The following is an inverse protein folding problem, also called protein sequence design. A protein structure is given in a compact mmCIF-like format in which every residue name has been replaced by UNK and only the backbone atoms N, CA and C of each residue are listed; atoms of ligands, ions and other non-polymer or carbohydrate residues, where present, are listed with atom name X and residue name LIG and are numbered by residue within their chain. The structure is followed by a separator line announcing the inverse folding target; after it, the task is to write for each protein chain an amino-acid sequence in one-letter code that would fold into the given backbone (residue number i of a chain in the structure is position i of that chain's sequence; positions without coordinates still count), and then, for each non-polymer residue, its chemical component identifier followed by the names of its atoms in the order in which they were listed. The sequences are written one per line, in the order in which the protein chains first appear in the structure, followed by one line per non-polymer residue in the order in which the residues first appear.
data_IF_813917849627
#
_entry.id   IF_813917849627
#
_cell.length_a   1.000
_cell.length_b   1.000
_cell.length_c   1.000
_cell.angle_alpha   90.00
_cell.angle_beta   90.00
_cell.angle_gamma   90.00
#
_symmetry.space_group_name_H-M   'P 1'
#
loop_
_entity.id
_entity.type
_entity.pdbx_description
1 polymer ?
#
# COMPACT_ATOMS: atom_id res chain seq x y z
N UNK A 1 -5.33 18.80 14.63
CA UNK A 1 -4.26 18.70 14.50
C UNK A 1 -3.47 20.11 14.23
N UNK A 2 -2.36 19.96 15.36
CA UNK A 2 -1.52 20.69 15.48
C UNK A 2 -0.56 20.57 13.93
N UNK A 3 -0.12 21.57 13.67
CA UNK A 3 1.02 22.21 12.64
C UNK A 3 1.93 22.78 12.64
N UNK A 4 3.21 22.34 12.24
CA UNK A 4 4.34 23.44 12.18
C UNK A 4 4.73 23.49 10.86
N UNK A 5 5.63 24.24 10.55
CA UNK A 5 6.11 24.46 9.33
C UNK A 5 7.78 23.95 9.42
N UNK A 6 8.47 23.35 8.04
CA UNK A 6 9.38 22.81 7.98
C UNK A 6 9.94 23.85 6.48
N UNK A 7 11.10 24.11 6.34
CA UNK A 7 11.69 24.89 5.54
C UNK A 7 12.27 23.75 4.05
N UNK A 8 11.49 23.89 2.93
CA UNK A 8 12.09 23.14 1.71
C UNK A 8 12.64 24.03 0.78
N UNK A 9 13.73 23.15 0.05
CA UNK A 9 13.91 23.59 -1.46
C UNK A 9 13.06 23.49 -2.24
N UNK A 10 13.01 24.98 -3.18
CA UNK A 10 11.98 24.99 -4.48
C UNK A 10 12.18 23.93 -5.34
N UNK A 11 13.00 23.00 -5.11
CA UNK A 11 13.85 21.24 -6.00
C UNK A 11 12.93 20.48 -5.55
N UNK A 12 13.05 20.32 -3.89
CA UNK A 12 12.15 19.45 -3.42
C UNK A 12 10.75 19.87 -3.18
N UNK A 13 10.32 21.04 -3.12
CA UNK A 13 8.66 21.17 -3.30
C UNK A 13 8.42 20.83 -4.75
N UNK A 14 9.24 20.64 -5.60
CA UNK A 14 8.77 20.50 -6.98
C UNK A 14 8.64 19.24 -7.36
N UNK A 15 9.66 18.26 -6.70
CA UNK A 15 9.46 16.45 -6.37
C UNK A 15 8.29 16.20 -5.81
N UNK A 16 7.99 16.77 -4.23
CA UNK A 16 6.84 16.66 -3.94
C UNK A 16 5.36 16.90 -4.66
N UNK A 17 5.59 17.36 -5.54
CA UNK A 17 4.29 17.77 -6.59
C UNK A 17 4.21 16.54 -7.61
N UNK A 18 5.52 16.06 -8.15
CA UNK A 18 5.04 15.07 -8.61
C UNK A 18 4.33 13.61 -8.20
N UNK A 19 4.86 13.42 -7.30
CA UNK A 19 4.73 12.32 -5.85
C UNK A 19 3.14 12.33 -5.50
N UNK A 20 2.32 13.79 -5.70
CA UNK A 20 0.82 13.61 -5.83
C UNK A 20 0.29 12.58 -6.71
N UNK A 21 -0.54 11.68 -6.42
CA UNK A 21 -1.78 10.90 -7.09
C UNK A 21 -2.77 11.34 -7.23
N UNK A 22 -3.34 12.61 -6.25
CA UNK A 22 -4.29 13.15 -6.89
C UNK A 22 -4.14 15.06 -6.80
N UNK A 23 -5.20 15.24 -7.39
CA UNK A 23 -5.24 16.90 -7.01
C UNK A 23 -4.92 17.40 -5.82
N UNK A 24 -6.11 16.96 -4.81
CA UNK A 24 -6.35 17.04 -3.41
C UNK A 24 -5.21 16.50 -1.99
N UNK A 25 -3.93 15.98 -2.95
CA UNK A 25 -3.50 15.34 -1.49
C UNK A 25 -3.07 16.75 -1.15
N UNK A 26 -2.95 16.44 0.06
CA UNK A 26 -1.64 17.46 1.08
C UNK A 26 -0.52 16.77 0.99
N UNK A 27 0.97 17.68 1.09
CA UNK A 27 2.06 17.25 1.32
C UNK A 27 2.59 16.63 2.26
N UNK A 28 1.61 16.68 3.42
CA UNK A 28 2.05 15.92 4.63
C UNK A 28 1.76 14.68 4.42
N UNK A 29 0.33 14.51 4.07
CA UNK A 29 0.17 12.75 3.42
C UNK A 29 1.24 12.19 2.76
N UNK A 30 1.16 13.10 1.14
CA UNK A 30 2.55 12.86 0.29
C UNK A 30 4.02 12.28 1.20
N UNK A 31 4.39 13.25 2.07
CA UNK A 31 5.38 13.06 2.99
C UNK A 31 5.16 11.55 4.04
N UNK A 32 4.07 11.52 4.30
CA UNK A 32 3.83 10.34 5.35
C UNK A 32 4.04 8.73 4.47
N UNK A 33 3.42 9.06 3.27
CA UNK A 33 3.17 7.84 2.73
C UNK A 33 4.94 7.14 2.26
N UNK A 34 5.58 8.48 1.31
CA UNK A 34 7.19 8.13 1.48
C UNK A 34 7.49 7.27 2.45
N UNK A 35 7.57 8.10 4.29
CA UNK A 35 8.20 7.70 5.20
C UNK A 35 7.83 6.09 5.48
N UNK A 36 6.54 6.10 5.56
CA UNK A 36 5.86 4.32 5.04
C UNK A 36 6.76 3.68 4.14
N UNK A 37 6.41 3.82 3.08
CA UNK A 37 7.21 2.98 2.17
C UNK A 37 8.81 2.44 2.67
N UNK A 38 9.23 4.02 3.40
CA UNK A 38 10.60 3.11 3.71
C UNK A 38 11.01 2.72 5.17
N UNK A 39 9.76 2.51 5.97
CA UNK A 39 9.13 1.95 7.07
C UNK A 39 9.19 0.39 7.01
N UNK A 40 8.03 0.43 6.21
CA UNK A 40 7.77 -0.99 5.75
C UNK A 40 8.67 -1.97 4.84
N UNK A 41 9.16 -1.79 4.76
CA UNK A 41 10.74 -2.07 3.33
C UNK A 41 10.36 -2.47 2.27
N UNK A 42 11.01 -2.83 1.59
CA UNK A 42 10.41 -3.99 0.21
C UNK A 42 9.93 -5.41 0.51
N UNK A 43 9.17 -5.80 -0.51
CA UNK A 43 8.57 -6.72 -0.59
C UNK A 43 9.27 -7.91 -0.69
N UNK A 44 10.23 -8.51 0.00
CA UNK A 44 10.85 -10.00 -0.24
C UNK A 44 10.58 -10.13 -1.14
N UNK A 45 11.48 -10.99 -1.92
CA UNK A 45 11.28 -11.77 -3.07
C UNK A 45 10.36 -12.75 -3.33
N UNK A 46 10.24 -13.53 -1.86
CA UNK A 46 9.43 -14.12 -1.44
C UNK A 46 7.59 -14.00 -1.26
N UNK A 47 7.82 -13.04 -0.68
CA UNK A 47 6.33 -12.29 -0.76
C UNK A 47 5.96 -12.31 -2.21
N UNK A 48 6.91 -11.47 -2.70
CA UNK A 48 6.51 -10.93 -4.41
C UNK A 48 6.30 -12.27 -4.63
N UNK A 49 6.78 -13.42 -4.84
CA UNK A 49 6.26 -14.49 -5.78
C UNK A 49 4.92 -15.07 -5.21
N UNK A 50 5.10 -15.13 -3.94
CA UNK A 50 3.41 -15.57 -3.19
C UNK A 50 2.40 -14.39 -3.83
N UNK A 51 2.70 -13.38 -4.20
CA UNK A 51 1.76 -12.76 -4.69
C UNK A 51 1.13 -12.64 -5.58
N UNK A 52 2.64 -13.07 -6.99
CA UNK A 52 2.38 -13.52 -8.33
C UNK A 52 1.37 -14.68 -7.92
N UNK A 53 1.92 -15.39 -7.79
CA UNK A 53 1.13 -17.28 -7.37
C UNK A 53 -0.13 -16.99 -7.21
N UNK A 54 -0.71 -15.85 -6.14
CA UNK A 54 -1.86 -15.96 -6.02
C UNK A 54 -2.61 -15.19 -7.11
N UNK A 55 -2.35 -14.22 -7.78
CA UNK A 55 -2.86 -13.35 -8.52
C UNK A 55 -3.29 -14.49 -10.22
N UNK A 56 -1.81 -15.26 -10.42
CA UNK A 56 -2.36 -16.46 -11.17
C UNK A 56 -3.30 -17.43 -10.90
N UNK A 57 -3.72 -17.85 -9.61
CA UNK A 57 -4.61 -19.22 -9.13
C UNK A 57 -6.01 -18.19 -9.34
N UNK A 58 -5.69 -16.92 -9.31
CA UNK A 58 -7.19 -15.99 -9.56
C UNK A 58 -7.33 -15.73 -10.95
N UNK A 59 -6.74 -15.91 -12.09
CA UNK A 59 -6.40 -15.64 -13.25
C UNK A 59 -7.10 -16.99 -13.88
N UNK A 60 -6.45 -18.38 -13.24
CA UNK A 60 -6.70 -19.82 -13.51
C UNK A 60 -8.06 -20.05 -12.84
N UNK A 61 -8.94 -19.64 -12.34
CA UNK A 61 -10.65 -19.87 -11.19
C UNK A 61 -10.21 -20.78 -10.30
N UNK A 62 -8.40 -20.68 -9.51
CA UNK A 62 -8.56 -21.49 -9.09
C UNK A 62 -8.24 -20.67 -7.22
N UNK A 63 -9.90 -20.60 -7.55
CA UNK A 63 -10.32 -19.75 -6.09
C UNK A 63 -11.39 -20.48 -5.15
N UNK A 64 -11.97 -20.37 -4.26
CA UNK A 64 -11.94 -20.94 -3.23
C UNK A 64 -13.51 -19.95 -2.32
N UNK A 65 -14.85 -20.02 -2.35
CA UNK A 65 -15.75 -18.98 -2.16
C UNK A 65 -15.00 -18.45 -0.41
N UNK A 66 -15.77 -17.08 0.47
CA UNK A 66 -15.06 -16.61 1.50
C UNK A 66 -15.80 -17.64 2.34
N UNK A 67 -16.88 -17.81 2.43
CA UNK A 67 -17.72 -19.05 3.22
C UNK A 67 -16.71 -20.57 3.57
N UNK A 68 -16.69 -20.88 2.33
CA UNK A 68 -15.77 -22.21 2.20
C UNK A 68 -14.34 -21.88 3.10
N UNK A 69 -13.96 -21.15 2.64
CA UNK A 69 -12.55 -20.18 3.25
C UNK A 69 -12.37 -20.25 5.16
N UNK A 70 -13.55 -19.41 5.07
CA UNK A 70 -13.65 -19.39 6.76
C UNK A 70 -13.84 -20.47 7.56
N UNK A 71 -15.11 -21.18 6.91
CA UNK A 71 -15.44 -22.17 7.96
C UNK A 71 -14.23 -23.57 7.60
N UNK A 72 -13.13 -23.65 6.58
CA UNK A 72 -12.45 -24.34 6.97
C UNK A 72 -11.12 -23.94 7.85
N UNK A 73 -11.08 -22.57 8.20
CA UNK A 73 -9.95 -21.48 8.90
C UNK A 73 -10.71 -21.85 10.77
N UNK A 74 -11.96 -21.76 10.44
CA UNK A 74 -12.78 -21.80 11.97
C UNK A 74 -12.62 -20.45 11.89
N UNK A 75 -13.10 -19.55 11.28
CA UNK A 75 -13.61 -18.00 11.08
C UNK A 75 -14.60 -17.99 10.69
N UNK A 76 -15.69 -16.60 12.21
CA UNK A 76 -16.89 -16.29 11.58
C UNK A 76 -16.62 -15.22 10.93
N UNK A 77 -17.98 -15.45 10.00
CA UNK A 77 -17.94 -14.28 8.80
C UNK A 77 -19.68 -13.54 9.36
N UNK A 78 -19.10 -12.07 10.50
CA UNK A 78 -20.49 -11.22 10.29
C UNK A 78 -21.10 -10.36 8.91
#
# INVERSE_FOLDING_TARGET
METTTIQLKEKTLEKLKYFKEFSKESYDEVINKMVSLLEEGELTELATKKIISGLEDIKKGRVISLENYAKKRGISLE
#
